data_IF_700800149605
#
_entry.id   IF_700800149605
#
_cell.length_a   1.000
_cell.length_b   1.000
_cell.length_c   1.000
_cell.angle_alpha   90.00
_cell.angle_beta   90.00
_cell.angle_gamma   90.00
#
_symmetry.space_group_name_H-M   'P 1'
#
loop_
_entity.id
_entity.type
_entity.pdbx_description
1 polymer ?
#
# COMPACT_ATOMS: atom_id res chain seq x y z
N UNK A 1 45.73 -5.22 9.17
CA UNK A 1 44.12 -4.18 8.95
C UNK A 1 43.23 -5.03 8.55
N UNK A 2 42.17 -5.38 9.32
CA UNK A 2 41.16 -5.87 8.72
C UNK A 2 40.49 -4.84 7.69
N UNK A 3 40.20 -4.85 6.53
CA UNK A 3 39.91 -4.50 5.80
C UNK A 3 38.11 -4.16 6.72
N UNK A 4 37.69 -3.10 6.92
CA UNK A 4 36.67 -2.52 7.72
C UNK A 4 35.73 -2.70 6.36
N UNK A 5 35.17 -3.97 6.02
CA UNK A 5 34.41 -3.78 4.92
C UNK A 5 33.07 -3.22 4.79
N UNK A 6 32.71 -2.22 4.49
CA UNK A 6 31.61 -1.27 4.01
C UNK A 6 30.61 -2.07 4.05
N UNK A 7 30.16 -3.07 4.77
CA UNK A 7 29.35 -4.18 4.75
C UNK A 7 28.12 -4.28 4.03
N UNK A 8 27.20 -3.80 4.76
CA UNK A 8 25.36 -3.14 4.30
C UNK A 8 25.21 -2.50 3.55
N UNK A 9 26.26 -0.94 3.34
CA UNK A 9 26.01 0.30 2.75
C UNK A 9 26.72 -0.33 1.47
N UNK A 10 27.85 -0.88 0.85
CA UNK A 10 28.24 -1.37 -0.61
C UNK A 10 27.29 -2.65 -0.84
N UNK A 11 26.98 -3.80 -0.44
CA UNK A 11 25.96 -4.65 -0.41
C UNK A 11 25.13 -4.06 -0.94
N UNK A 12 24.56 -3.16 -0.21
CA UNK A 12 23.09 -2.53 -0.95
C UNK A 12 22.99 -1.87 -2.05
N UNK A 13 24.27 -1.10 -2.40
CA UNK A 13 24.71 -0.14 -3.61
C UNK A 13 24.66 -1.43 -4.95
N UNK A 14 24.97 -2.29 -4.49
CA UNK A 14 25.07 -3.58 -5.41
C UNK A 14 24.19 -4.35 -5.99
N UNK A 15 23.22 -4.67 -4.70
CA UNK A 15 22.08 -4.76 -4.70
C UNK A 15 21.21 -4.13 -5.38
N UNK A 16 20.82 -2.80 -5.10
CA UNK A 16 19.65 -1.82 -6.17
C UNK A 16 20.24 -1.76 -7.39
N UNK A 17 21.27 -2.01 -7.89
CA UNK A 17 21.54 -2.00 -9.17
C UNK A 17 21.12 -3.05 -9.94
N UNK A 18 20.88 -4.18 -9.07
CA UNK A 18 20.18 -5.52 -9.81
C UNK A 18 18.59 -5.62 -9.84
N UNK A 19 17.91 -4.78 -9.07
CA UNK A 19 16.95 -4.66 -8.74
C UNK A 19 15.84 -4.69 -10.24
N UNK A 20 14.92 -5.48 -9.99
CA UNK A 20 14.21 -5.70 -11.22
C UNK A 20 12.69 -4.64 -11.49
N UNK A 21 12.64 -4.67 -12.57
CA UNK A 21 10.93 -3.63 -12.67
C UNK A 21 9.89 -4.69 -12.09
N UNK A 22 9.14 -4.19 -11.00
CA UNK A 22 7.56 -4.47 -10.56
C UNK A 22 6.48 -4.88 -12.00
N UNK A 23 6.46 -6.03 -11.89
CA UNK A 23 5.32 -5.83 -13.08
C UNK A 23 4.11 -5.57 -12.85
N UNK A 24 3.28 -5.51 -13.57
CA UNK A 24 1.99 -5.45 -12.96
C UNK A 24 0.91 -6.94 -13.42
N UNK A 25 1.07 -7.36 -12.20
CA UNK A 25 0.37 -8.63 -12.71
C UNK A 25 -0.94 -8.98 -11.70
N UNK A 26 -1.73 -7.68 -11.00
CA UNK A 26 -2.90 -8.07 -10.38
C UNK A 26 -3.85 -6.62 -11.11
N UNK A 27 -4.72 -7.21 -11.14
CA UNK A 27 -5.96 -6.06 -11.82
C UNK A 27 -6.80 -5.33 -10.68
N UNK A 28 -6.92 -4.63 -10.15
CA UNK A 28 -8.72 -4.05 -9.23
C UNK A 28 -9.66 -4.29 -10.26
N UNK A 29 -10.62 -5.22 -9.89
CA UNK A 29 -11.97 -5.02 -10.50
C UNK A 29 -12.57 -3.77 -10.39
N UNK A 30 -12.67 -3.52 -9.39
CA UNK A 30 -13.61 -2.15 -8.90
C UNK A 30 -12.94 -0.78 -9.54
N UNK A 31 -12.07 -0.56 -10.13
CA UNK A 31 -11.31 0.96 -10.65
C UNK A 31 -10.01 0.61 -12.15
N UNK A 32 -10.31 -0.97 -12.31
CA UNK A 32 -9.74 -1.20 -13.71
C UNK A 32 -8.37 -0.92 -13.98
N UNK A 33 -7.56 -0.75 -12.63
CA UNK A 33 -6.11 -0.60 -12.92
C UNK A 33 -5.62 -1.82 -12.46
N UNK A 34 -4.20 -1.41 -13.15
CA UNK A 34 -3.54 -2.66 -13.03
C UNK A 34 -2.41 -2.30 -11.68
N UNK A 35 -1.94 -3.35 -10.72
CA UNK A 35 -0.75 -3.34 -9.96
C UNK A 35 0.21 -4.19 -9.41
N UNK A 36 1.13 -4.06 -9.22
CA UNK A 36 1.82 -5.45 -8.45
C UNK A 36 1.24 -5.67 -7.48
N UNK A 37 1.07 -7.13 -7.22
CA UNK A 37 1.26 -7.65 -5.88
C UNK A 37 2.45 -7.44 -5.27
N UNK A 38 2.38 -7.76 -3.48
CA UNK A 38 3.48 -7.65 -2.86
C UNK A 38 4.38 -9.26 -3.13
N UNK A 39 3.80 -9.63 -3.91
CA UNK A 39 4.52 -11.11 -4.10
C UNK A 39 5.65 -10.66 -5.26
N UNK A 40 4.72 -10.08 -6.39
CA UNK A 40 5.69 -9.18 -7.63
C UNK A 40 6.99 -8.18 -7.10
N UNK A 41 6.81 -7.24 -6.02
CA UNK A 41 7.65 -6.22 -5.19
C UNK A 41 8.50 -7.23 -4.70
N UNK A 42 8.36 -8.21 -3.87
CA UNK A 42 8.87 -8.98 -3.01
C UNK A 42 10.27 -9.52 -4.12
N UNK A 43 9.81 -10.25 -5.04
CA UNK A 43 10.52 -11.16 -6.25
C UNK A 43 11.40 -10.02 -6.78
N UNK A 44 10.72 -8.83 -7.12
CA UNK A 44 11.68 -7.72 -7.90
C UNK A 44 13.06 -7.43 -6.88
N UNK A 45 12.73 -7.18 -5.74
CA UNK A 45 13.99 -7.32 -5.07
C UNK A 45 14.88 -7.68 -4.21
N UNK A 46 14.41 -9.29 -3.59
CA UNK A 46 14.53 -10.13 -2.54
C UNK A 46 15.59 -10.88 -3.63
N UNK A 47 15.87 -11.45 -4.61
CA UNK A 47 17.19 -12.11 -5.23
C UNK A 47 18.38 -10.98 -5.36
N UNK A 48 18.21 -10.20 -5.70
CA UNK A 48 19.33 -8.69 -5.49
C UNK A 48 19.49 -9.00 -4.25
N UNK A 49 19.05 -8.93 -3.35
CA UNK A 49 19.48 -8.89 -1.65
C UNK A 49 19.95 -10.03 -1.31
N UNK A 50 19.48 -10.92 -1.39
CA UNK A 50 19.98 -12.41 -1.27
C UNK A 50 21.37 -12.86 -1.77
N UNK A 51 21.71 -12.77 -2.77
CA UNK A 51 22.78 -12.45 -3.56
C UNK A 51 23.97 -11.95 -2.92
N UNK A 52 23.67 -10.53 -2.53
CA UNK A 52 24.68 -9.77 -1.78
C UNK A 52 24.61 -9.81 -0.45
N UNK A 53 24.67 -10.71 -0.10
CA UNK A 53 23.98 -11.20 1.82
C UNK A 53 23.08 -10.26 2.35
N UNK A 54 22.25 -9.80 1.94
CA UNK A 54 21.12 -9.14 2.81
C UNK A 54 19.64 -9.58 2.96
N UNK A 55 19.63 -10.04 4.03
CA UNK A 55 17.80 -10.25 4.20
C UNK A 55 17.26 -9.18 4.11
N UNK A 56 15.86 -9.44 3.71
CA UNK A 56 14.85 -8.50 3.89
C UNK A 56 14.10 -9.00 4.55
N UNK A 57 13.29 -8.35 5.77
CA UNK A 57 12.86 -8.48 6.88
C UNK A 57 11.92 -7.05 7.27
N UNK A 58 10.50 -7.33 7.37
CA UNK A 58 9.52 -6.68 7.72
C UNK A 58 8.45 -6.76 9.22
N UNK A 59 9.23 -5.84 10.17
CA UNK A 59 8.53 -5.61 11.27
C UNK A 59 7.28 -5.21 11.48
N UNK A 60 6.15 -5.68 12.04
CA UNK A 60 4.81 -4.84 12.30
C UNK A 60 5.53 -4.53 14.29
N UNK A 61 4.97 -3.01 14.03
CA UNK A 61 4.88 -2.08 15.20
C UNK A 61 3.53 -2.02 16.28
N UNK A 62 3.39 -2.31 17.35
CA UNK A 62 2.39 -1.57 17.76
C UNK A 62 1.79 0.04 17.29
N UNK A 63 0.56 -0.43 17.25
CA UNK A 63 0.06 0.77 16.53
C UNK A 63 -1.97 0.89 17.03
N UNK A 64 -1.79 1.61 17.13
CA UNK A 64 -3.91 1.82 17.44
C UNK A 64 -4.33 2.08 16.01
N UNK A 65 -5.27 1.57 15.93
CA UNK A 65 -6.61 1.78 14.15
C UNK A 65 -5.54 2.17 13.41
N UNK A 66 -4.92 0.88 13.30
CA UNK A 66 -3.94 0.66 11.69
C UNK A 66 -2.93 -0.27 11.95
N UNK A 67 -2.03 -0.05 11.08
CA UNK A 67 -1.23 -0.52 10.73
C UNK A 67 0.33 -0.26 10.01
N UNK A 68 1.19 -0.75 11.40
CA UNK A 68 3.04 0.36 11.72
C UNK A 68 3.36 -1.13 11.13
N UNK A 69 4.54 -0.52 10.06
CA UNK A 69 5.48 -1.66 9.23
C UNK A 69 6.52 -0.86 9.25
N UNK A 70 7.85 -1.75 9.42
CA UNK A 70 9.28 -1.21 9.35
C UNK A 70 9.41 -2.06 8.65
N UNK A 71 10.41 -1.92 7.43
CA UNK A 71 11.15 -2.53 6.23
C UNK A 71 13.00 -2.63 6.84
N UNK A 72 13.32 -3.80 7.48
CA UNK A 72 15.16 -3.40 7.66
C UNK A 72 15.16 -4.72 6.91
N UNK A 73 16.46 -4.07 6.11
CA UNK A 73 17.51 -4.71 5.61
C UNK A 73 18.67 -5.04 6.32
N UNK A 74 18.90 -6.70 6.69
CA UNK A 74 20.17 -6.96 7.34
C UNK A 74 21.14 -7.60 6.59
N UNK A 75 21.96 -7.33 6.98
CA UNK A 75 23.72 -8.11 6.23
C UNK A 75 23.86 -9.02 6.88
N UNK A 76 24.72 -9.89 6.77
CA UNK A 76 25.55 -10.96 6.77
C UNK A 76 26.37 -10.87 8.55
N UNK A 77 27.05 -9.18 7.89
CA UNK A 77 27.86 -8.83 9.04
C UNK A 77 27.32 -7.93 9.98
N UNK A 78 26.10 -8.50 10.24
CA UNK A 78 24.64 -7.75 11.45
C UNK A 78 24.69 -6.65 11.28
N UNK A 79 25.15 -5.48 10.41
CA UNK A 79 25.01 -4.38 10.39
C UNK A 79 23.50 -4.36 9.53
N UNK A 80 22.85 -3.46 9.97
CA UNK A 80 21.04 -3.10 9.51
C UNK A 80 20.54 -1.58 9.11
N UNK A 81 20.15 -1.89 7.78
CA UNK A 81 19.19 -0.43 7.32
C UNK A 81 17.80 -0.15 7.92
N UNK A 82 17.46 0.52 8.48
CA UNK A 82 15.99 0.86 8.02
C UNK A 82 15.63 1.84 7.73
N UNK A 83 14.39 1.20 6.53
CA UNK A 83 13.62 1.61 5.52
C UNK A 83 12.92 3.05 6.18
N UNK A 84 12.77 2.92 8.01
CA UNK A 84 11.41 3.81 8.33
C UNK A 84 10.12 3.17 8.29
N UNK A 85 10.21 4.03 9.70
CA UNK A 85 7.96 3.61 9.43
C UNK A 85 7.14 4.01 8.74
N UNK A 86 6.41 3.03 8.13
CA UNK A 86 5.33 3.32 7.70
C UNK A 86 3.88 3.57 8.19
N UNK A 87 2.88 4.16 8.79
CA UNK A 87 1.53 3.93 8.81
C UNK A 87 0.47 3.88 8.21
N UNK A 88 0.03 2.42 8.16
CA UNK A 88 -1.60 2.84 7.15
C UNK A 88 -2.73 2.75 8.53
N UNK A 89 -3.61 3.86 8.36
CA UNK A 89 -4.88 3.72 8.82
C UNK A 89 -6.06 2.55 8.49
N UNK A 90 -6.06 2.37 9.44
CA UNK A 90 -7.68 0.99 9.23
C UNK A 90 -8.92 1.32 10.45
N UNK A 91 -9.77 1.88 9.55
CA UNK A 91 -11.17 2.36 10.04
C UNK A 91 -12.03 1.23 10.84
N UNK A 92 -11.79 -0.02 10.42
CA UNK A 92 -12.66 -1.09 10.78
C UNK A 92 -11.59 -2.12 11.50
N UNK A 93 -12.16 -2.23 12.79
CA UNK A 93 -11.66 -3.24 13.16
C UNK A 93 -11.24 -5.03 13.03
N UNK A 94 -11.58 -5.41 12.00
CA UNK A 94 -12.03 -6.64 11.65
C UNK A 94 -10.80 -7.31 10.64
N UNK A 95 -10.51 -8.81 10.72
CA UNK A 95 -9.13 -9.12 10.36
C UNK A 95 -9.31 -8.90 9.19
N UNK A 96 -10.32 -8.73 7.88
CA UNK A 96 -9.93 -8.71 6.84
C UNK A 96 -9.49 -7.11 6.18
N UNK A 97 -9.87 -6.40 7.09
CA UNK A 97 -9.68 -4.83 6.92
C UNK A 97 -7.56 -4.51 6.73
N UNK A 98 -7.69 -5.51 8.22
CA UNK A 98 -6.47 -5.42 9.07
C UNK A 98 -5.84 -6.16 8.17
N UNK A 99 -5.88 -7.02 7.62
CA UNK A 99 -4.71 -8.01 6.62
C UNK A 99 -4.71 -7.37 5.05
N UNK A 100 -5.58 -6.47 4.96
CA UNK A 100 -5.94 -5.70 3.64
C UNK A 100 -4.65 -4.45 3.87
N UNK A 101 -4.99 -3.70 5.06
CA UNK A 101 -4.11 -2.72 5.85
C UNK A 101 -2.15 -3.07 5.46
N UNK A 102 -2.42 -4.04 6.50
CA UNK A 102 -0.90 -5.26 6.04
C UNK A 102 -0.61 -4.94 5.19
N UNK A 103 -1.05 -5.92 3.84
CA UNK A 103 -0.65 -6.36 2.86
C UNK A 103 -0.14 -4.49 1.92
N UNK A 104 -1.38 -3.38 1.96
CA UNK A 104 -0.73 -2.41 1.55
C UNK A 104 0.82 -1.76 1.76
N UNK A 105 0.75 -1.99 3.48
CA UNK A 105 1.44 -1.08 4.43
C UNK A 105 3.24 -1.80 4.18
N UNK A 106 2.76 -3.45 3.47
CA UNK A 106 4.41 -3.88 3.13
C UNK A 106 4.52 -3.46 2.04
N UNK A 107 4.13 -3.45 1.11
CA UNK A 107 4.02 -3.23 -0.44
C UNK A 107 4.54 -1.68 -0.49
N UNK A 108 4.32 -0.63 -0.28
CA UNK A 108 4.84 0.81 0.00
C UNK A 108 5.74 0.58 1.03
N UNK A 109 5.85 0.33 2.39
CA UNK A 109 7.05 0.19 2.59
C UNK A 109 8.32 -0.32 2.17
N UNK A 110 7.98 -1.16 1.33
CA UNK A 110 9.27 -2.11 0.28
C UNK A 110 9.70 -1.29 -0.63
N UNK A 111 8.68 -0.95 -1.12
CA UNK A 111 8.99 -0.20 -2.30
C UNK A 111 9.81 1.03 -1.76
N UNK A 112 9.25 1.96 -0.87
CA UNK A 112 9.87 3.03 -0.61
C UNK A 112 10.94 2.77 -0.11
N UNK A 113 11.50 1.99 0.56
CA UNK A 113 13.16 1.34 1.62
C UNK A 113 13.56 1.11 0.12
N UNK A 114 13.48 0.31 -0.77
CA UNK A 114 14.25 -0.30 -2.20
C UNK A 114 14.44 1.32 -2.76
N UNK A 115 14.21 2.17 -2.35
CA UNK A 115 14.00 3.47 -3.89
C UNK A 115 13.45 2.96 -5.24
N UNK A 116 12.41 1.83 -4.97
CA UNK A 116 11.58 1.58 -6.55
C UNK A 116 10.24 2.30 -6.45
N UNK A 117 9.88 3.16 -7.38
CA UNK A 117 8.70 3.77 -7.45
C UNK A 117 7.73 2.64 -7.95
N UNK A 118 6.70 3.21 -7.35
CA UNK A 118 5.13 2.45 -7.56
C UNK A 118 5.05 2.71 -9.16
N UNK A 119 4.37 2.14 -10.08
CA UNK A 119 3.91 2.58 -11.39
C UNK A 119 2.82 3.45 -11.30
N UNK A 120 2.99 4.38 -12.32
CA UNK A 120 1.96 5.31 -12.75
C UNK A 120 0.21 5.30 -12.04
N UNK A 121 0.19 3.62 -12.12
CA UNK A 121 -1.39 3.29 -12.00
C UNK A 121 -1.52 3.10 -10.50
N UNK A 122 -0.68 2.75 -9.37
CA UNK A 122 -0.36 2.58 -8.17
C UNK A 122 -1.20 4.19 -7.29
N UNK A 123 -1.15 4.94 -8.03
CA UNK A 123 -1.16 6.62 -7.58
C UNK A 123 -2.76 6.33 -7.02
N UNK A 124 -3.71 5.93 -8.58
CA UNK A 124 -5.04 6.41 -8.14
C UNK A 124 -5.81 5.55 -6.89
N UNK A 125 -4.85 4.66 -6.70
CA UNK A 125 -5.33 3.93 -5.30
C UNK A 125 -5.11 4.68 -3.96
N UNK A 126 -4.39 5.44 -4.14
CA UNK A 126 -3.79 6.94 -3.07
C UNK A 126 -5.29 7.51 -3.07
N UNK A 127 -5.38 8.11 -3.93
CA UNK A 127 -6.35 9.19 -4.22
C UNK A 127 -7.48 8.53 -3.83
N UNK A 128 -8.19 7.37 -4.54
CA UNK A 128 -9.24 6.49 -3.99
C UNK A 128 -9.71 6.22 -2.32
N UNK A 129 -8.42 6.04 -2.14
CA UNK A 129 -8.39 5.91 -0.24
C UNK A 129 -8.39 7.39 0.34
N UNK A 130 -8.12 8.39 -0.41
CA UNK A 130 -8.42 9.91 0.47
C UNK A 130 -9.93 10.42 0.01
N UNK A 131 -10.43 10.19 -1.01
CA UNK A 131 -12.18 10.45 -1.35
C UNK A 131 -12.70 9.77 -0.35
N UNK A 132 -13.62 10.97 0.54
CA UNK A 132 -14.75 10.59 1.18
C UNK A 132 -15.93 9.76 0.34
N UNK A 133 -16.54 8.45 0.95
CA UNK A 133 -17.14 7.59 0.38
C UNK A 133 -18.36 8.12 0.40
N UNK A 134 -18.48 8.58 -0.58
CA UNK A 134 -20.18 8.98 -1.78
C UNK A 134 -20.69 8.03 -2.24
N UNK A 135 -21.11 7.50 -1.17
CA UNK A 135 -22.29 6.03 -1.62
C UNK A 135 -23.48 7.08 -0.98
N UNK A 136 -23.39 7.79 -0.43
CA UNK A 136 -24.83 8.52 0.49
C UNK A 136 -25.28 9.40 -0.37
N UNK A 137 -24.61 10.14 -1.86
CA UNK A 137 -25.33 11.20 -2.38
C UNK A 137 -26.27 10.39 -3.61
N UNK A 138 -25.59 8.87 -4.14
CA UNK A 138 -26.06 8.62 -5.72
C UNK A 138 -27.43 7.91 -5.02
N UNK A 139 -27.59 7.20 -4.07
CA UNK A 139 -28.74 6.76 -3.51
C UNK A 139 -30.14 7.82 -2.69
N UNK A 140 -29.42 8.68 -2.58
CA UNK A 140 -30.97 10.22 -2.53
C UNK A 140 -30.79 10.76 -3.44
N UNK A 141 -30.69 11.21 -4.25
CA UNK A 141 -30.84 10.99 -5.91
C UNK A 141 -31.75 9.96 -6.85
N UNK A 142 -31.75 8.70 -6.19
CA UNK A 142 -32.29 7.52 -6.80
C UNK A 142 -33.90 7.00 -6.42
N UNK A 143 -33.24 7.93 -4.70
CA UNK A 143 -34.68 7.39 -4.42
C UNK A 143 -35.60 8.74 -4.39
N UNK A 144 -35.49 10.05 -4.89
CA UNK A 144 -36.07 11.27 -4.70
C UNK A 144 -36.81 11.37 -6.23
N UNK A 145 -36.22 10.50 -6.82
CA UNK A 145 -36.79 10.40 -8.63
C UNK A 145 -37.78 9.76 -8.88
N UNK A 146 -37.85 8.93 -7.55
CA UNK A 146 -38.84 7.80 -7.09
C UNK A 146 -40.06 8.17 -6.60
N UNK A 147 -40.56 9.20 -6.31
CA UNK A 147 -41.23 9.88 -5.61
C UNK A 147 -42.88 10.08 -6.02
N UNK A 148 -43.99 9.92 -6.00
CA UNK A 148 -45.14 10.77 -7.00
C UNK A 148 -45.35 12.16 -6.85
N UNK A 149 -45.79 12.77 -7.26
CA UNK A 149 -45.85 14.13 -6.92
C UNK A 149 -46.68 14.76 -6.05
N UNK A 150 -46.90 14.94 -4.70
CA UNK A 150 -47.97 15.46 -4.45
C UNK A 150 -48.97 16.54 -4.87
N UNK A 151 -50.28 15.96 -4.56
CA UNK A 151 -51.03 16.40 -4.71
C UNK A 151 -51.43 17.62 -4.17
N UNK A 152 -51.33 19.14 -4.83
CA UNK A 152 -51.83 20.30 -4.44
C UNK A 152 -53.46 19.95 -3.21
N UNK A 153 -53.45 20.72 -2.30
CA UNK A 153 -54.53 20.72 -1.60
C UNK A 153 -55.93 21.72 -2.56
N UNK A 154 -56.82 20.93 -3.07
CA UNK A 154 -57.92 21.50 -3.17
C UNK A 154 -58.61 22.71 -2.27
N UNK A 155 -58.35 23.94 -2.45
CA UNK A 155 -59.20 24.87 -2.18
C UNK A 155 -60.25 24.96 -2.33
N UNK A 156 -61.48 24.61 -1.65
CA UNK A 156 -63.13 24.79 -1.25
C UNK A 156 -63.27 26.38 -1.24
N UNK A 157 -63.89 26.97 -2.69
CA UNK A 157 -64.15 28.17 -2.29
C UNK A 157 -65.39 27.89 -1.70
N UNK A 158 -66.32 28.60 -0.49
CA UNK A 158 -67.32 28.68 -0.18
C UNK A 158 -68.07 29.41 -0.75
#
# INVERSE_FOLDING_TARGET
>A
MTEKTLGIAKAFVEAQKEFEKTGLDARNPHFRNQYARLEACVAAVKPALNKHGIALIQKTHECENGVKIETIFMHESGEQISGGLLYVPSEQQSPQKYGSALTYARRYSLLTACGVPPEEKLDDDAEVAQQPYREGEEKQKSMADKLPPKKAPEIKKS
#
